data_IF_719537987186
#
_entry.id   IF_719537987186
#
_cell.length_a   1.000
_cell.length_b   1.000
_cell.length_c   1.000
_cell.angle_alpha   90.00
_cell.angle_beta   90.00
_cell.angle_gamma   90.00
#
_symmetry.space_group_name_H-M   'P 1'
#
loop_
_entity.id
_entity.type
_entity.pdbx_description
1 polymer ?
#
# COMPACT_ATOMS: atom_id res chain seq x y z
N UNK A 1 -13.04 5.06 34.64
CA UNK A 1 -11.75 6.00 35.02
C UNK A 1 -11.09 5.55 33.73
N UNK A 2 -10.35 6.51 33.21
CA UNK A 2 -9.22 5.95 31.91
C UNK A 2 -7.73 6.10 32.62
N UNK A 3 -7.15 5.40 32.69
CA UNK A 3 -5.53 5.61 33.39
C UNK A 3 -4.59 5.36 32.01
N UNK A 4 -4.17 6.46 31.92
CA UNK A 4 -2.56 6.74 31.14
C UNK A 4 -1.08 6.32 32.26
N UNK A 5 -0.86 5.47 31.47
CA UNK A 5 0.00 4.43 32.01
C UNK A 5 1.76 4.69 31.10
N UNK A 6 2.29 4.46 31.85
CA UNK A 6 4.18 4.83 31.26
C UNK A 6 4.78 3.51 30.60
N UNK A 7 5.46 3.67 29.66
CA UNK A 7 6.12 1.71 29.47
C UNK A 7 6.41 1.10 30.42
N UNK A 8 6.22 1.54 31.83
CA UNK A 8 6.64 0.15 32.76
C UNK A 8 4.99 -0.25 33.42
N UNK A 9 4.51 0.48 32.90
CA UNK A 9 2.82 0.12 33.37
C UNK A 9 2.13 1.07 34.35
N UNK A 10 3.02 1.69 35.04
CA UNK A 10 3.15 2.57 36.16
C UNK A 10 1.87 4.18 35.74
N UNK A 11 0.93 4.15 36.58
CA UNK A 11 -0.06 5.00 36.53
C UNK A 11 0.36 6.37 35.92
N UNK A 12 0.73 7.18 35.34
CA UNK A 12 0.84 8.82 35.53
C UNK A 12 0.15 9.59 35.27
N UNK A 13 -1.14 9.72 34.94
CA UNK A 13 -2.47 10.24 35.24
C UNK A 13 -4.05 9.39 35.28
N UNK A 14 -4.88 9.60 35.82
CA UNK A 14 -6.16 9.23 35.68
C UNK A 14 -7.17 10.06 35.22
N UNK A 15 -7.85 9.96 34.48
CA UNK A 15 -9.62 10.96 34.09
C UNK A 15 -10.18 10.32 33.78
N UNK A 16 -11.49 10.95 34.13
CA UNK A 16 -12.81 10.54 33.84
C UNK A 16 -12.92 10.65 32.22
N UNK A 17 -14.11 9.32 31.66
CA UNK A 17 -14.16 9.77 30.19
C UNK A 17 -14.92 10.79 30.63
N UNK A 18 -14.92 12.38 29.70
CA UNK A 18 -15.75 13.19 29.47
C UNK A 18 -16.44 13.86 28.14
N UNK A 19 -17.32 13.88 28.32
CA UNK A 19 -18.28 14.48 26.71
C UNK A 19 -17.65 14.63 25.55
N UNK A 20 -16.55 15.04 25.74
CA UNK A 20 -15.63 16.01 24.63
C UNK A 20 -14.87 14.29 23.84
N UNK A 21 -14.68 13.37 24.79
CA UNK A 21 -14.08 11.98 24.35
C UNK A 21 -14.37 11.54 22.90
N UNK A 22 -13.40 11.23 22.18
CA UNK A 22 -14.00 11.09 21.11
C UNK A 22 -12.66 9.92 20.14
N UNK A 23 -13.22 8.74 19.89
CA UNK A 23 -12.83 8.26 18.91
C UNK A 23 -12.41 8.07 17.31
N UNK A 24 -11.49 8.28 16.64
CA UNK A 24 -11.59 7.91 14.87
C UNK A 24 -11.29 6.82 14.51
N UNK A 25 -11.62 5.91 13.65
CA UNK A 25 -10.78 4.71 13.13
C UNK A 25 -11.02 5.09 11.74
N UNK A 26 -10.39 5.35 10.78
CA UNK A 26 -10.08 4.83 8.81
C UNK A 26 -9.66 4.06 9.04
N UNK A 27 -10.22 3.11 8.07
CA UNK A 27 -9.04 2.07 7.61
C UNK A 27 -7.68 2.63 6.85
N UNK A 28 -6.48 2.05 7.34
CA UNK A 28 -5.22 2.13 6.86
C UNK A 28 -5.02 4.16 6.65
N UNK A 29 -5.73 4.67 7.52
CA UNK A 29 -5.73 6.46 7.29
C UNK A 29 -5.45 6.69 9.02
N UNK A 30 -6.42 5.99 9.42
CA UNK A 30 -6.31 6.71 11.39
C UNK A 30 -6.87 6.26 11.97
N UNK A 31 -6.83 5.84 13.35
CA UNK A 31 -6.98 5.08 14.27
C UNK A 31 -6.64 5.54 15.65
N UNK A 32 -7.14 6.59 16.10
CA UNK A 32 -6.80 7.50 17.20
C UNK A 32 -8.08 7.51 18.08
N UNK A 33 -7.66 8.36 19.24
CA UNK A 33 -8.89 8.69 20.54
C UNK A 33 -8.11 10.19 20.76
N UNK A 34 -8.74 11.09 21.45
CA UNK A 34 -9.08 12.22 22.03
C UNK A 34 -9.37 12.19 23.42
N UNK A 35 -8.63 12.74 24.38
CA UNK A 35 -8.99 12.49 25.84
C UNK A 35 -8.98 14.07 26.29
N UNK A 36 -10.18 14.92 26.16
CA UNK A 36 -10.04 16.19 26.68
C UNK A 36 -10.24 16.27 28.39
N UNK A 37 -9.39 17.03 29.24
CA UNK A 37 -9.31 17.22 30.50
C UNK A 37 -8.33 18.36 31.15
N UNK A 38 -8.63 18.79 32.04
CA UNK A 38 -8.48 20.27 32.65
C UNK A 38 -7.39 20.00 33.71
N UNK A 39 -6.15 19.94 34.33
CA UNK A 39 -5.49 19.84 35.27
C UNK A 39 -4.60 21.85 35.78
N UNK A 40 -4.15 21.63 37.19
CA UNK A 40 -3.81 22.65 37.48
C UNK A 40 -2.30 22.55 37.43
N UNK A 41 -1.78 21.58 36.67
CA UNK A 41 -0.05 21.89 36.72
C UNK A 41 -0.15 20.70 35.37
N UNK A 42 1.01 21.45 34.09
CA UNK A 42 0.64 20.11 33.42
C UNK A 42 1.68 19.06 33.98
N UNK A 43 1.04 17.80 32.68
CA UNK A 43 1.67 16.72 33.17
C UNK A 43 2.47 16.41 32.28
N UNK A 44 3.99 15.66 32.53
CA UNK A 44 5.33 15.39 31.67
C UNK A 44 4.65 14.03 30.59
N UNK A 45 3.93 13.95 30.17
CA UNK A 45 3.51 12.83 29.32
C UNK A 45 4.81 12.95 28.34
N UNK A 46 5.05 11.49 27.87
CA UNK A 46 6.10 11.05 27.08
C UNK A 46 5.71 9.95 25.90
N UNK A 47 6.62 10.30 24.80
CA UNK A 47 6.26 9.02 23.63
C UNK A 47 6.28 7.52 24.72
N UNK A 48 5.22 6.94 23.89
CA UNK A 48 4.95 5.37 24.32
C UNK A 48 4.21 5.32 25.33
N UNK A 49 3.73 6.46 26.38
CA UNK A 49 2.78 7.09 27.37
C UNK A 49 1.36 6.33 26.85
N UNK A 50 0.19 5.10 27.44
CA UNK A 50 -0.29 4.73 26.61
C UNK A 50 -1.28 4.49 27.71
N UNK A 51 -2.91 4.22 26.79
CA UNK A 51 -4.02 3.35 27.46
C UNK A 51 -4.35 2.65 26.85
N UNK A 52 -5.05 1.45 27.88
CA UNK A 52 -5.50 0.14 27.58
C UNK A 52 -6.77 0.10 27.73
N UNK A 53 -7.62 0.09 26.65
CA UNK A 53 -9.93 0.27 26.62
C UNK A 53 -9.73 -1.13 26.48
N UNK A 54 -8.87 -2.18 26.66
CA UNK A 54 -9.58 -3.34 26.72
C UNK A 54 -10.91 -3.76 28.15
N UNK A 55 -11.06 -3.34 28.86
CA UNK A 55 -12.26 -3.57 29.82
C UNK A 55 -12.96 -2.26 29.30
N UNK A 56 -13.02 -1.08 28.68
CA UNK A 56 -13.68 -0.13 28.61
C UNK A 56 -14.66 -0.36 26.98
N UNK A 57 -13.51 -1.01 25.60
CA UNK A 57 -14.27 -1.05 24.61
C UNK A 57 -15.52 -2.48 24.22
N UNK A 58 -16.75 -1.85 24.01
CA UNK A 58 -18.02 -3.17 23.41
C UNK A 58 -17.40 -3.98 22.82
N UNK A 59 -17.12 -5.21 22.88
CA UNK A 59 -16.93 -6.76 22.34
C UNK A 59 -17.69 -6.83 20.37
N UNK A 60 -19.04 -5.73 21.06
CA UNK A 60 -20.10 -5.35 19.74
C UNK A 60 -19.57 -4.72 18.87
N UNK A 61 -18.36 -4.01 18.72
CA UNK A 61 -17.63 -3.69 17.85
C UNK A 61 -16.54 -4.53 17.36
N UNK A 62 -16.99 -5.75 17.27
CA UNK A 62 -15.95 -6.91 16.59
C UNK A 62 -14.83 -6.67 17.14
N UNK A 63 -14.03 -6.57 18.20
CA UNK A 63 -12.42 -6.79 18.62
C UNK A 63 -11.24 -6.40 17.25
N UNK A 64 -11.95 -5.24 16.41
CA UNK A 64 -11.63 -4.10 15.33
C UNK A 64 -10.89 -2.96 15.43
N UNK A 65 -10.94 -2.64 16.67
CA UNK A 65 -10.16 -1.73 16.96
C UNK A 65 -9.22 -2.12 17.97
N UNK A 66 -7.85 -0.94 18.32
CA UNK A 66 -6.85 -1.16 19.09
C UNK A 66 -7.44 -1.11 20.23
N UNK A 67 -6.62 -1.77 21.06
CA UNK A 67 -7.49 -1.88 22.56
C UNK A 67 -6.56 -0.76 23.32
N UNK A 68 -5.26 -1.08 22.94
CA UNK A 68 -3.89 0.16 23.18
C UNK A 68 -3.63 1.53 22.17
N UNK A 69 -3.75 2.52 22.80
CA UNK A 69 -3.92 3.49 22.14
C UNK A 69 -2.43 4.41 22.93
N UNK A 70 -1.19 4.61 22.22
CA UNK A 70 0.15 5.44 22.51
C UNK A 70 -0.17 7.11 22.41
N UNK A 71 0.56 7.68 23.18
CA UNK A 71 1.01 8.84 22.79
C UNK A 71 1.93 8.63 21.73
N UNK A 72 2.02 8.92 20.39
CA UNK A 72 3.07 8.91 19.50
C UNK A 72 3.75 9.78 19.09
N UNK A 73 3.30 11.08 19.10
CA UNK A 73 3.60 12.57 18.99
C UNK A 73 3.34 13.48 20.09
N UNK A 74 4.47 14.20 20.51
CA UNK A 74 4.01 14.87 21.66
C UNK A 74 3.30 16.33 21.47
N UNK A 75 2.29 16.62 22.51
CA UNK A 75 1.62 17.70 22.41
C UNK A 75 1.38 18.68 23.89
N UNK A 76 1.59 19.72 23.69
CA UNK A 76 1.56 20.77 24.45
C UNK A 76 -0.03 20.96 24.97
N UNK A 77 -0.18 21.46 26.16
CA UNK A 77 -1.72 21.54 26.64
C UNK A 77 -1.75 23.09 26.27
N UNK A 78 -2.87 23.66 26.07
CA UNK A 78 -3.55 25.30 26.25
C UNK A 78 -3.21 25.66 27.84
N UNK A 79 -2.77 26.68 27.93
CA UNK A 79 -2.72 27.49 29.05
C UNK A 79 -4.39 28.44 29.27
N UNK A 80 -4.95 27.93 30.14
CA UNK A 80 -6.21 28.67 30.54
C UNK A 80 -6.30 30.11 31.60
N UNK A 81 -6.49 31.35 31.18
CA UNK A 81 -6.56 32.16 31.64
C UNK A 81 -7.49 32.34 32.70
N UNK A 82 -8.03 31.96 32.07
CA UNK A 82 -9.54 32.09 33.57
C UNK A 82 -9.88 30.60 34.42
N UNK A 83 -9.29 29.98 34.31
CA UNK A 83 -9.06 28.99 35.12
C UNK A 83 -7.90 28.90 36.12
N UNK A 84 -6.89 29.79 35.06
CA UNK A 84 -5.42 29.44 36.30
C UNK A 84 -4.86 27.81 35.46
N UNK A 85 -5.54 27.08 34.81
CA UNK A 85 -4.55 25.45 34.41
C UNK A 85 -4.63 25.23 33.14
N UNK A 86 -4.34 23.93 33.15
CA UNK A 86 -4.30 24.09 31.15
C UNK A 86 -5.41 22.83 30.68
N UNK A 87 -5.59 23.34 29.79
CA UNK A 87 -5.76 22.06 29.20
C UNK A 87 -5.60 21.18 27.70
N UNK A 88 -5.78 19.96 28.49
CA UNK A 88 -5.48 19.06 27.18
C UNK A 88 -6.73 18.41 26.50
N UNK A 89 -6.53 18.42 24.73
CA UNK A 89 -6.97 17.33 24.34
C UNK A 89 -6.17 16.39 23.91
N UNK A 90 -5.62 15.58 24.60
CA UNK A 90 -4.82 14.32 24.18
C UNK A 90 -5.16 13.46 23.73
N UNK A 91 -3.95 13.39 22.22
CA UNK A 91 -4.54 12.40 20.89
C UNK A 91 -3.21 10.82 21.62
N UNK A 92 -3.95 10.08 21.34
CA UNK A 92 -2.94 8.96 21.61
C UNK A 92 -3.80 8.04 20.40
N UNK A 93 -2.91 7.89 19.41
CA UNK A 93 -2.82 6.87 17.91
C UNK A 93 -2.79 5.55 18.20
N UNK A 94 -3.39 4.96 17.73
CA UNK A 94 -3.02 2.98 17.92
C UNK A 94 -1.85 2.58 18.10
N UNK A 95 -1.29 1.52 18.89
CA UNK A 95 -0.76 1.25 19.68
C UNK A 95 0.96 0.61 18.11
N UNK A 96 0.31 0.42 16.73
CA UNK A 96 1.17 0.25 15.84
C UNK A 96 1.41 1.73 14.54
N UNK A 97 0.74 2.90 14.96
CA UNK A 97 0.70 4.07 14.81
C UNK A 97 2.47 4.51 14.72
N UNK A 98 3.06 4.14 15.98
CA UNK A 98 4.71 4.46 15.89
C UNK A 98 5.30 4.18 15.19
N UNK A 99 4.81 3.03 14.18
CA UNK A 99 5.44 2.58 13.01
C UNK A 99 5.94 3.39 12.27
N UNK A 100 5.18 4.55 11.89
CA UNK A 100 5.07 5.68 10.96
C UNK A 100 6.86 6.47 11.56
N UNK A 101 6.95 6.33 12.31
CA UNK A 101 8.73 7.00 12.82
C UNK A 101 9.87 5.77 13.13
N UNK A 102 9.56 4.51 12.21
CA UNK A 102 10.65 3.90 11.89
C UNK A 102 10.76 3.93 10.38
N UNK A 103 12.09 3.66 9.73
CA UNK A 103 12.39 3.16 8.37
C UNK A 103 12.54 2.09 8.26
N UNK A 104 11.71 1.88 7.04
CA UNK A 104 11.48 0.19 6.78
C UNK A 104 13.00 -0.27 5.90
N UNK A 105 13.69 -1.57 6.11
CA UNK A 105 14.84 -1.77 5.82
C UNK A 105 14.99 -3.40 5.57
N UNK A 106 15.97 -3.20 4.75
CA UNK A 106 15.60 -4.78 3.99
C UNK A 106 16.16 -5.80 4.99
N UNK A 107 17.53 -5.39 5.78
CA UNK A 107 18.03 -6.02 6.56
C UNK A 107 18.49 -5.46 7.65
N UNK A 108 17.07 -5.10 8.60
CA UNK A 108 17.36 -3.99 10.31
C UNK A 108 18.28 -4.76 10.91
N UNK A 109 18.94 -5.85 11.11
CA UNK A 109 19.57 -6.47 12.07
C UNK A 109 21.04 -5.83 11.71
N UNK A 110 21.36 -5.44 10.43
CA UNK A 110 22.97 -4.76 9.80
C UNK A 110 22.80 -3.50 9.97
N UNK A 111 23.67 -2.89 10.89
CA UNK A 111 24.13 -1.41 10.97
C UNK A 111 24.26 -0.94 9.04
N UNK A 112 24.34 0.01 9.13
CA UNK A 112 23.98 0.46 7.54
C UNK A 112 23.22 0.00 6.30
N UNK A 113 22.42 -0.80 6.76
CA UNK A 113 21.28 -1.39 5.89
C UNK A 113 21.10 -0.20 5.43
N UNK A 114 20.79 -0.03 3.61
CA UNK A 114 20.27 0.68 2.90
C UNK A 114 18.53 0.53 3.11
N UNK A 115 17.94 1.97 3.29
CA UNK A 115 16.46 2.46 3.70
C UNK A 115 15.74 2.47 1.92
N UNK A 116 16.31 2.62 0.36
CA UNK A 116 16.01 2.70 -0.55
C UNK A 116 16.52 1.25 -0.93
N UNK A 117 15.27 0.56 -1.65
CA UNK A 117 15.63 -0.95 -1.79
C UNK A 117 14.67 -1.53 -2.50
N UNK A 118 14.79 -2.42 -3.59
CA UNK A 118 13.65 -2.96 -4.48
C UNK A 118 13.30 -4.43 -4.25
N UNK A 119 12.26 -5.11 -3.89
CA UNK A 119 12.32 -6.64 -4.15
C UNK A 119 10.98 -6.90 -4.96
N UNK A 120 11.37 -7.60 -5.92
CA UNK A 120 9.69 -8.30 -6.47
C UNK A 120 9.57 -9.57 -5.73
N UNK A 121 8.96 -9.71 -4.80
CA UNK A 121 8.27 -11.39 -4.26
C UNK A 121 6.98 -10.99 -4.15
N UNK A 122 6.61 -12.39 -3.80
CA UNK A 122 5.33 -12.87 -3.26
C UNK A 122 4.36 -11.71 -1.72
N UNK A 123 3.51 -11.85 -1.50
CA UNK A 123 2.99 -11.25 -0.32
C UNK A 123 3.51 -11.15 0.95
N UNK A 124 3.20 -12.88 1.16
CA UNK A 124 4.23 -13.37 2.41
C UNK A 124 5.29 -13.16 2.89
N UNK A 125 6.68 -13.21 1.66
CA UNK A 125 7.68 -12.82 1.76
C UNK A 125 8.31 -11.49 2.09
N UNK A 126 7.24 -10.05 1.46
CA UNK A 126 7.19 -8.84 1.41
C UNK A 126 6.99 -8.93 3.12
N UNK A 127 6.28 -9.38 3.90
CA UNK A 127 5.78 -9.77 5.35
C UNK A 127 6.38 -9.80 5.63
N UNK A 128 7.01 -11.21 5.62
CA UNK A 128 8.43 -11.54 6.10
C UNK A 128 9.72 -10.57 6.22
N UNK A 129 9.86 -9.44 5.48
CA UNK A 129 10.89 -8.97 5.92
C UNK A 129 10.24 -7.95 6.77
N UNK A 130 8.69 -7.22 6.77
CA UNK A 130 8.63 -6.32 7.47
C UNK A 130 8.60 -6.56 9.38
N UNK A 131 8.44 -8.06 9.26
CA UNK A 131 7.84 -8.64 10.28
C UNK A 131 9.47 -8.95 11.00
N UNK A 132 10.49 -8.97 10.11
CA UNK A 132 12.33 -8.90 10.57
C UNK A 132 12.36 -7.36 10.89
N UNK A 133 11.91 -6.24 10.77
CA UNK A 133 11.88 -5.23 11.21
C UNK A 133 11.41 -4.99 12.65
N UNK A 134 10.58 -5.49 12.77
CA UNK A 134 8.97 -5.31 13.88
C UNK A 134 10.12 -5.79 15.23
N UNK A 135 10.68 -7.31 15.10
CA UNK A 135 11.41 -7.80 15.68
C UNK A 135 12.42 -7.02 15.88
N UNK A 136 13.71 -6.76 15.04
CA UNK A 136 14.79 -6.20 15.16
C UNK A 136 14.58 -5.13 16.51
N UNK A 137 13.32 -4.12 16.40
CA UNK A 137 13.08 -3.13 17.07
C UNK A 137 12.43 -3.47 18.15
N UNK A 138 12.06 -4.49 18.72
CA UNK A 138 11.65 -5.45 19.91
C UNK A 138 10.21 -5.05 19.95
N UNK A 139 9.48 -4.70 18.48
CA UNK A 139 8.04 -4.16 18.76
C UNK A 139 7.01 -5.85 18.87
N UNK A 140 6.61 -5.84 19.88
CA UNK A 140 5.34 -6.66 20.39
C UNK A 140 3.95 -6.24 20.94
N UNK A 141 3.03 -7.09 20.87
CA UNK A 141 1.60 -6.60 21.20
C UNK A 141 1.59 -7.58 22.68
N UNK A 142 1.69 -7.01 23.54
CA UNK A 142 1.85 -7.76 25.02
C UNK A 142 2.57 -8.54 25.29
N UNK A 143 3.40 -8.53 24.77
CA UNK A 143 5.20 -9.50 25.02
C UNK A 143 5.05 -10.64 23.77
N UNK A 144 4.08 -10.79 23.18
CA UNK A 144 4.01 -11.55 21.71
C UNK A 144 4.44 -10.92 20.46
N UNK A 145 5.01 -11.40 19.80
CA UNK A 145 5.98 -10.97 18.22
C UNK A 145 4.34 -10.56 17.18
N UNK A 146 4.62 -10.25 16.11
CA UNK A 146 3.69 -9.73 15.22
C UNK A 146 3.80 -10.95 14.46
N UNK A 147 2.68 -11.18 13.68
CA UNK A 147 2.37 -12.23 12.97
C UNK A 147 1.57 -11.74 11.63
N UNK A 148 1.41 -12.38 10.54
CA UNK A 148 0.60 -11.53 9.20
C UNK A 148 -0.67 -12.93 9.19
N UNK A 149 -1.97 -12.70 8.75
CA UNK A 149 -2.91 -13.39 7.71
C UNK A 149 -3.41 -12.70 6.32
N UNK A 150 -2.93 -13.52 5.30
CA UNK A 150 -3.38 -13.25 4.09
C UNK A 150 -4.68 -14.22 3.79
N UNK A 151 -5.82 -13.36 3.68
CA UNK A 151 -7.46 -13.96 2.97
C UNK A 151 -7.06 -15.02 2.22
N UNK A 152 -8.01 -16.18 1.69
CA UNK A 152 -7.47 -16.50 0.60
C UNK A 152 -7.88 -15.38 -0.70
N UNK A 153 -8.62 -14.79 -0.51
CA UNK A 153 -9.53 -13.85 -1.41
C UNK A 153 -7.97 -12.70 -2.54
N UNK A 154 -6.77 -12.74 -1.79
CA UNK A 154 -5.68 -11.89 -2.06
C UNK A 154 -4.60 -12.84 -2.99
N UNK A 155 -5.11 -12.60 -3.76
CA UNK A 155 -3.47 -13.60 -4.52
C UNK A 155 -2.23 -13.25 -4.47
N UNK A 156 -1.68 -14.58 -4.15
CA UNK A 156 0.09 -14.36 -3.53
C UNK A 156 0.75 -14.42 -4.31
N UNK A 157 0.75 -13.47 -5.11
CA UNK A 157 1.42 -13.21 -6.64
C UNK A 157 2.35 -12.46 -6.25
N UNK A 158 3.72 -13.04 -7.25
CA UNK A 158 5.06 -11.71 -6.86
C UNK A 158 4.75 -10.46 -7.43
N UNK A 159 4.72 -9.41 -7.14
CA UNK A 159 4.57 -7.95 -7.13
C UNK A 159 5.95 -7.05 -7.07
N UNK A 160 6.46 -6.22 -7.73
CA UNK A 160 7.48 -5.59 -7.72
C UNK A 160 7.50 -4.03 -6.50
N UNK A 161 7.60 -3.98 -5.82
CA UNK A 161 7.91 -3.29 -4.54
C UNK A 161 9.63 -2.42 -4.63
N UNK A 162 9.44 -1.12 -4.59
CA UNK A 162 9.75 -0.64 -4.22
C UNK A 162 10.02 0.87 -2.78
N UNK A 163 11.19 0.53 -2.05
CA UNK A 163 10.73 0.96 -0.51
C UNK A 163 12.25 2.18 -0.83
N UNK A 164 11.71 3.34 -1.16
CA UNK A 164 12.61 4.40 -0.90
C UNK A 164 12.61 5.51 0.63
N UNK A 165 13.51 5.29 1.45
CA UNK A 165 13.13 6.08 2.55
C UNK A 165 11.34 5.46 3.16
N UNK A 166 10.95 4.89 2.86
CA UNK A 166 9.75 4.87 3.32
C UNK A 166 9.36 4.43 4.95
N UNK A 167 8.75 4.84 5.59
CA UNK A 167 8.57 4.31 6.88
C UNK A 167 7.79 3.28 6.92
N UNK A 168 7.91 2.44 7.97
CA UNK A 168 7.53 1.07 8.12
C UNK A 168 5.96 1.07 8.18
N UNK A 169 5.03 2.22 8.47
CA UNK A 169 3.58 1.79 8.46
C UNK A 169 2.98 2.06 6.85
N UNK A 170 3.91 3.24 6.17
CA UNK A 170 3.42 3.83 5.12
C UNK A 170 3.74 2.36 4.16
N UNK A 171 5.08 1.73 3.97
CA UNK A 171 5.44 0.61 3.16
C UNK A 171 4.56 -0.98 3.64
N UNK A 172 3.82 -0.77 4.72
CA UNK A 172 3.21 -2.00 5.27
C UNK A 172 1.56 -1.29 4.15
N UNK A 173 1.10 -0.16 4.59
CA UNK A 173 -0.07 -0.09 3.42
C UNK A 173 -0.19 0.11 1.93
N UNK A 174 1.24 0.58 1.73
CA UNK A 174 1.77 0.42 0.04
C UNK A 174 1.51 -0.66 -0.83
N UNK A 175 1.93 -1.96 0.02
CA UNK A 175 1.61 -3.33 -0.29
C UNK A 175 0.15 -3.64 -0.37
N UNK A 176 -0.87 -2.43 -0.08
CA UNK A 176 -2.53 -2.84 -0.10
C UNK A 176 -2.63 -2.22 -1.09
N UNK A 177 -1.98 -1.63 -2.20
CA UNK A 177 -2.57 -0.74 -3.22
C UNK A 177 -3.14 -1.09 -3.92
N UNK A 178 -3.73 -0.46 -4.79
CA UNK A 178 -4.61 -1.05 -6.23
C UNK A 178 -3.88 -1.62 -6.93
N UNK A 179 -2.65 -1.31 -7.25
CA UNK A 179 -1.46 -1.70 -8.49
C UNK A 179 -1.14 -2.68 -7.88
N UNK A 180 -1.02 -3.12 -6.48
CA UNK A 180 -0.07 -4.02 -5.77
C UNK A 180 -1.14 -5.40 -5.65
N UNK A 181 -1.36 -5.66 -4.72
CA UNK A 181 -2.21 -6.10 -3.93
C UNK A 181 -3.57 -6.22 -3.93
N UNK A 182 -4.39 -4.91 -4.25
CA UNK A 182 -5.63 -4.49 -4.33
C UNK A 182 -6.71 -5.29 -3.21
N UNK A 183 -6.33 -4.92 -1.82
CA UNK A 183 -6.83 -5.47 -0.68
C UNK A 183 -6.76 -4.50 0.63
N UNK A 184 -7.51 -4.41 1.75
CA UNK A 184 -7.49 -3.97 2.42
C UNK A 184 -6.10 -4.17 3.90
N UNK A 185 -5.57 -3.25 4.37
CA UNK A 185 -5.00 -3.87 5.36
C UNK A 185 -5.53 -3.19 6.97
N UNK A 186 -5.24 -3.94 7.86
CA UNK A 186 -5.75 -3.86 9.00
C UNK A 186 -4.89 -4.68 9.86
N UNK A 187 -5.26 -3.86 10.71
CA UNK A 187 -4.02 -4.91 12.38
C UNK A 187 -4.91 -5.25 13.79
N UNK A 188 -5.46 -6.28 14.00
CA UNK A 188 -5.65 -6.48 15.20
C UNK A 188 -4.71 -7.28 16.17
N UNK A 189 -4.60 -6.99 17.69
CA UNK A 189 -3.90 -7.40 18.97
C UNK A 189 -2.03 -7.24 17.89
N UNK A 190 -1.39 -8.51 18.07
CA UNK A 190 -0.97 -9.07 17.41
C UNK A 190 -0.40 -9.52 15.62
N UNK A 191 -1.68 -9.73 14.85
CA UNK A 191 -1.93 -10.20 13.78
C UNK A 191 -1.90 -8.89 12.78
N UNK A 192 -1.18 -9.12 11.69
CA UNK A 192 -1.79 -7.84 10.66
C UNK A 192 -2.24 -8.64 9.58
N UNK A 193 -3.25 -8.31 9.35
CA UNK A 193 -4.18 -8.80 8.07
C UNK A 193 -4.20 -8.12 6.67
N UNK A 194 -4.32 -8.40 5.58
CA UNK A 194 -4.64 -8.54 4.60
C UNK A 194 -5.61 -9.09 3.58
N UNK A 195 -6.46 -8.71 3.23
CA UNK A 195 -8.34 -8.97 3.08
C UNK A 195 -8.94 -8.28 2.33
N UNK A 196 -10.25 -8.67 3.11
CA UNK A 196 -11.17 -7.82 2.79
C UNK A 196 -11.86 -7.59 4.13
N UNK A 197 -11.89 -6.50 4.24
CA UNK A 197 -12.30 -5.94 5.73
C UNK A 197 -13.79 -6.06 5.58
N UNK A 198 -14.38 -6.64 5.57
CA UNK A 198 -16.08 -7.23 5.34
C UNK A 198 -16.66 -7.75 6.01
N UNK A 199 -17.50 -7.69 7.24
CA UNK A 199 -17.43 -8.13 8.31
C UNK A 199 -19.25 -8.46 8.92
N UNK A 200 -19.32 -9.30 8.85
CA UNK A 200 -20.75 -9.97 9.14
C UNK A 200 -21.78 -9.54 8.57
N UNK A 201 -22.64 -10.01 8.68
CA UNK A 201 -24.56 -9.65 7.49
C UNK A 201 -24.41 -8.01 7.10
N UNK A 202 -24.78 -8.20 6.33
CA UNK A 202 -25.48 -6.63 5.55
C UNK A 202 -26.72 -6.12 6.89
N UNK A 203 -26.21 -5.08 7.05
CA UNK A 203 -27.03 -3.97 8.10
C UNK A 203 -27.71 -3.11 6.95
N UNK A 204 -29.34 -3.78 7.05
CA UNK A 204 -30.15 -2.26 6.79
C UNK A 204 -29.97 -1.43 7.17
N UNK A 205 -29.62 0.08 6.24
CA UNK A 205 -29.84 1.08 7.19
C UNK A 205 -31.32 1.82 6.61
N UNK A 206 -31.99 2.49 7.66
CA UNK A 206 -33.67 2.98 6.86
C UNK A 206 -33.40 4.69 7.28
N UNK A 207 -33.82 5.55 6.73
CA UNK A 207 -33.89 7.02 6.99
C UNK A 207 -34.92 6.67 8.08
N UNK A 208 -34.92 7.97 9.06
CA UNK A 208 -35.64 7.64 10.60
C UNK A 208 -35.62 6.71 11.37
N UNK A 209 -35.50 5.09 10.75
CA UNK A 209 -34.68 4.49 11.92
C UNK A 209 -32.95 4.52 12.39
N UNK A 210 -32.20 3.73 11.44
CA UNK A 210 -30.80 3.70 12.10
C UNK A 210 -29.86 4.98 11.74
N UNK A 211 -30.41 5.82 10.74
CA UNK A 211 -29.93 7.05 10.20
C UNK A 211 -31.14 8.12 10.23
N UNK A 212 -31.02 9.49 10.85
CA UNK A 212 -31.50 10.49 10.61
C UNK A 212 -32.34 11.32 10.05
N UNK A 213 -30.68 11.41 8.71
CA UNK A 213 -30.89 12.15 7.47
C UNK A 213 -29.74 11.04 6.82
N UNK A 214 -30.44 11.23 5.33
CA UNK A 214 -29.50 10.44 4.35
C UNK A 214 -29.41 11.51 3.33
N UNK A 215 -28.21 12.42 3.11
CA UNK A 215 -27.77 13.32 2.36
C UNK A 215 -27.05 12.96 0.73
N UNK A 216 -27.55 13.07 -0.20
CA UNK A 216 -26.60 12.55 -1.32
C UNK A 216 -26.18 13.57 -1.68
N UNK A 217 -24.60 13.77 -1.64
CA UNK A 217 -23.41 14.79 -2.21
C UNK A 217 -23.16 14.16 -3.37
N UNK A 218 -22.84 15.34 -4.22
CA UNK A 218 -22.17 14.81 -5.90
C UNK A 218 -20.89 14.65 -5.42
N UNK A 219 -20.27 13.86 -6.32
CA UNK A 219 -18.44 13.19 -6.16
C UNK A 219 -17.70 14.75 -6.40
N UNK A 220 -17.12 15.08 -5.40
CA UNK A 220 -15.98 16.21 -6.16
C UNK A 220 -14.96 15.43 -7.43
N UNK A 221 -15.24 14.30 -7.73
CA UNK A 221 -14.29 13.60 -9.09
C UNK A 221 -15.08 14.02 -9.98
N UNK A 222 -14.24 13.82 -11.15
CA UNK A 222 -14.78 14.27 -12.71
C UNK A 222 -15.34 12.43 -12.56
N UNK A 223 -16.44 12.66 -12.73
CA UNK A 223 -17.10 10.66 -13.46
C UNK A 223 -16.89 11.09 -15.27
N UNK A 224 -16.74 10.24 -16.24
CA UNK A 224 -16.43 9.88 -17.54
C UNK A 224 -17.61 9.19 -17.59
N UNK A 225 -18.24 9.65 -18.52
CA UNK A 225 -19.26 8.77 -19.18
C UNK A 225 -18.64 7.75 -20.96
N UNK A 226 -17.73 8.42 -21.28
CA UNK A 226 -16.69 8.26 -22.47
C UNK A 226 -15.36 7.68 -22.52
N UNK A 227 -14.63 6.50 -21.98
CA UNK A 227 -13.53 6.40 -22.10
C UNK A 227 -12.29 6.26 -22.92
N UNK A 228 -11.75 6.66 -23.32
CA UNK A 228 -10.81 6.32 -24.42
C UNK A 228 -9.46 5.64 -23.41
N UNK A 229 -8.92 4.41 -23.84
CA UNK A 229 -8.57 3.44 -23.28
C UNK A 229 -6.89 3.41 -24.37
N UNK A 230 -5.98 3.61 -23.70
CA UNK A 230 -4.65 3.29 -24.32
C UNK A 230 -4.04 2.41 -23.71
N UNK A 231 -3.22 1.61 -23.97
CA UNK A 231 -1.92 0.84 -23.33
C UNK A 231 -0.42 1.55 -23.85
N UNK A 232 0.33 1.09 -23.60
CA UNK A 232 1.97 1.29 -23.56
C UNK A 232 2.23 1.65 -25.13
N UNK A 233 3.37 2.59 -25.42
CA UNK A 233 4.50 2.27 -26.05
C UNK A 233 5.31 0.95 -26.88
N UNK A 234 5.46 0.27 -25.38
CA UNK A 234 6.29 -0.60 -25.48
C UNK A 234 6.02 -1.92 -26.46
N UNK A 235 7.20 -2.33 -27.28
CA UNK A 235 6.97 -3.46 -27.82
C UNK A 235 5.45 -3.49 -29.27
N UNK A 236 5.70 -2.16 -29.78
CA UNK A 236 4.93 -1.91 -30.57
C UNK A 236 5.15 -1.74 -32.30
N UNK A 237 5.51 -2.89 -32.79
CA UNK A 237 6.13 -2.20 -34.40
C UNK A 237 5.27 -1.36 -35.09
N UNK A 238 5.75 -1.04 -35.92
CA UNK A 238 5.26 0.01 -36.46
C UNK A 238 4.40 -0.22 -37.57
N UNK A 239 3.93 -1.63 -38.05
CA UNK A 239 3.35 -2.44 -38.57
C UNK A 239 2.15 -3.19 -37.40
N UNK A 240 2.17 -2.90 -36.45
CA UNK A 240 1.19 -3.51 -35.32
C UNK A 240 -0.12 -3.38 -35.97
N UNK A 241 -0.77 -1.73 -36.55
CA UNK A 241 -2.03 -1.35 -37.06
C UNK A 241 -1.80 -2.01 -38.58
N UNK A 242 -3.03 -2.15 -39.00
CA UNK A 242 -3.20 -2.09 -40.78
C UNK A 242 -3.03 -0.26 -41.26
N UNK A 243 -2.68 -0.14 -42.46
CA UNK A 243 -2.37 1.28 -42.66
C UNK A 243 -3.33 1.94 -42.84
N UNK A 244 -4.46 2.10 -43.18
CA UNK A 244 -5.89 2.07 -42.77
C UNK A 244 -6.34 2.91 -41.33
N UNK A 245 -6.07 1.57 -41.02
CA UNK A 245 -5.92 1.75 -39.28
C UNK A 245 -5.16 2.81 -38.67
N UNK A 246 -4.12 3.50 -38.89
CA UNK A 246 -3.51 3.70 -38.35
C UNK A 246 -3.29 5.43 -37.99
N UNK A 247 -3.11 5.56 -36.98
CA UNK A 247 -3.01 7.05 -36.75
C UNK A 247 -1.89 7.96 -36.47
N UNK A 248 -1.96 8.72 -37.70
CA UNK A 248 -0.80 9.77 -38.35
C UNK A 248 -1.28 11.24 -37.61
N UNK A 249 -0.19 11.52 -36.51
CA UNK A 249 -0.55 12.77 -36.60
C UNK A 249 0.79 13.39 -36.74
N UNK A 250 0.44 14.82 -37.66
CA UNK A 250 1.72 15.56 -37.95
C UNK A 250 2.91 14.68 -39.04
N UNK A 251 2.32 13.99 -39.59
CA UNK A 251 3.29 12.89 -40.50
C UNK A 251 4.23 11.39 -39.68
N UNK A 252 3.51 11.85 -38.34
CA UNK A 252 4.27 10.49 -37.41
C UNK A 252 3.06 9.65 -36.99
N UNK A 253 3.44 8.37 -37.39
CA UNK A 253 2.37 7.45 -36.83
C UNK A 253 2.36 7.13 -35.16
N UNK A 254 1.23 7.01 -35.01
CA UNK A 254 1.06 6.98 -33.12
C UNK A 254 1.54 5.15 -33.16
N UNK A 255 2.42 4.67 -32.29
CA UNK A 255 2.93 3.39 -31.72
C UNK A 255 2.12 3.07 -30.46
N UNK A 256 1.16 3.89 -29.88
CA UNK A 256 0.95 3.33 -28.53
C UNK A 256 -0.76 2.44 -29.43
N UNK A 257 -0.83 1.56 -28.17
CA UNK A 257 -1.49 0.33 -27.93
C UNK A 257 -3.01 0.78 -27.46
N UNK A 258 -4.01 0.83 -28.47
CA UNK A 258 -5.28 1.75 -28.47
C UNK A 258 -6.21 0.68 -29.03
N UNK A 259 -7.43 1.30 -28.88
CA UNK A 259 -8.50 -0.28 -29.16
C UNK A 259 -9.05 -0.43 -30.58
N UNK A 260 -9.62 -0.93 -31.16
CA UNK A 260 -9.70 -1.13 -32.39
C UNK A 260 -10.32 0.46 -33.02
N UNK A 261 -10.32 0.31 -34.36
CA UNK A 261 -11.15 1.40 -35.34
C UNK A 261 -12.43 1.79 -35.10
N UNK A 262 -12.88 0.78 -35.38
CA UNK A 262 -14.50 0.72 -34.96
C UNK A 262 -15.05 0.95 -34.02
N UNK A 263 -14.01 0.54 -32.73
CA UNK A 263 -14.92 0.38 -31.34
C UNK A 263 -13.33 1.94 -30.65
N UNK A 264 -13.88 2.87 -30.77
CA UNK A 264 -12.31 3.90 -30.28
C UNK A 264 -12.17 4.50 -29.39
N UNK A 265 -13.50 3.92 -27.93
CA UNK A 265 -14.03 4.78 -27.02
C UNK A 265 -14.56 3.35 -26.46
N UNK A 266 -15.18 3.43 -24.73
CA UNK A 266 -16.09 2.30 -23.89
C UNK A 266 -17.09 3.57 -23.58
N UNK A 267 -18.18 3.60 -24.25
CA UNK A 267 -18.92 4.20 -23.57
C UNK A 267 -20.10 3.65 -22.39
N UNK A 268 -20.59 4.39 -21.30
CA UNK A 268 -20.95 3.89 -19.95
C UNK A 268 -22.14 2.64 -20.80
N UNK A 269 -23.18 3.26 -21.58
CA UNK A 269 -24.46 2.39 -22.12
C UNK A 269 -24.33 2.73 -23.66
N UNK A 270 -25.00 2.13 -24.25
CA UNK A 270 -25.44 1.71 -25.61
C UNK A 270 -26.09 2.80 -25.94
N UNK A 271 -25.78 3.26 -27.55
CA UNK A 271 -26.52 4.43 -28.24
C UNK A 271 -26.33 5.75 -27.46
N UNK A 272 -25.16 5.90 -26.45
CA UNK A 272 -25.48 7.62 -26.07
C UNK A 272 -24.37 8.67 -27.27
N UNK A 273 -25.20 9.65 -27.18
CA UNK A 273 -25.44 11.01 -27.91
C UNK A 273 -23.38 11.10 -27.52
N UNK A 274 -22.53 11.96 -28.51
CA UNK A 274 -22.27 13.06 -28.18
C UNK A 274 -22.04 13.85 -27.20
N UNK A 275 -23.22 14.49 -27.09
CA UNK A 275 -24.03 15.71 -26.51
C UNK A 275 -23.80 15.21 -24.72
N UNK A 276 -24.22 13.66 -24.58
CA UNK A 276 -23.91 13.23 -23.21
C UNK A 276 -22.79 12.34 -23.08
N UNK A 277 -21.76 12.51 -23.78
CA UNK A 277 -20.46 12.28 -23.75
C UNK A 277 -19.75 13.23 -22.87
N UNK A 278 -18.85 12.68 -21.27
CA UNK A 278 -18.28 12.95 -20.56
C UNK A 278 -16.93 11.90 -20.90
N UNK A 279 -15.69 12.61 -21.66
CA UNK A 279 -14.94 12.00 -22.46
C UNK A 279 -13.59 12.40 -20.76
N UNK A 280 -12.75 10.87 -20.63
CA UNK A 280 -11.84 10.67 -20.26
C UNK A 280 -10.82 9.93 -20.47
N UNK A 281 -9.36 9.89 -20.47
CA UNK A 281 -8.72 9.33 -21.03
C UNK A 281 -8.03 7.81 -19.64
N UNK A 282 -7.74 7.26 -20.11
CA UNK A 282 -6.92 6.34 -19.17
C UNK A 282 -5.84 5.76 -19.88
N UNK A 283 -4.55 5.71 -19.27
CA UNK A 283 -3.52 5.25 -19.96
C UNK A 283 -2.85 3.63 -19.05
N UNK A 284 -2.80 2.45 -20.01
CA UNK A 284 -1.85 1.06 -18.90
C UNK A 284 -0.60 1.13 -19.72
N UNK A 285 0.37 1.79 -18.58
CA UNK A 285 1.19 1.59 -19.29
C UNK A 285 2.18 0.33 -19.08
N UNK A 286 1.32 -0.33 -18.52
CA UNK A 286 1.61 -2.26 -18.28
C UNK A 286 1.20 -2.80 -19.17
N UNK A 287 0.33 -2.66 -20.21
CA UNK A 287 -0.90 -3.38 -21.09
C UNK A 287 -0.01 -2.74 -22.41
N UNK A 288 1.18 -3.81 -22.93
CA UNK A 288 1.37 -4.05 -24.40
C UNK A 288 1.91 -5.47 -24.52
N UNK A 289 2.26 -5.47 -25.83
CA UNK A 289 2.70 -6.78 -26.66
C UNK A 289 3.37 -7.38 -25.95
N UNK A 290 3.49 -8.33 -25.13
CA UNK A 290 4.15 -9.57 -24.69
C UNK A 290 3.98 -10.94 -24.51
N UNK A 291 5.28 -11.74 -24.41
CA UNK A 291 4.67 -13.39 -24.16
C UNK A 291 5.26 -13.68 -22.95
N UNK A 292 4.59 -14.36 -22.42
CA UNK A 292 4.77 -15.16 -20.58
C UNK A 292 5.29 -16.20 -21.01
N UNK A 293 6.52 -16.85 -20.67
CA UNK A 293 6.81 -18.01 -20.29
C UNK A 293 7.76 -18.94 -19.66
N UNK A 294 7.55 -20.15 -19.29
CA UNK A 294 8.56 -20.57 -17.99
C UNK A 294 9.29 -20.89 -18.60
N UNK A 295 11.00 -20.32 -18.10
CA UNK A 295 12.10 -21.03 -18.04
C UNK A 295 12.45 -22.41 -17.31
N UNK A 296 12.84 -23.53 -18.28
CA UNK A 296 13.18 -24.71 -17.77
C UNK A 296 14.60 -24.89 -18.01
N UNK A 297 15.64 -25.91 -17.71
CA UNK A 297 16.56 -25.92 -18.02
C UNK A 297 17.91 -25.06 -18.00
N UNK A 298 17.44 -24.27 -16.97
CA UNK A 298 18.56 -22.85 -16.19
C UNK A 298 20.00 -23.48 -15.77
N UNK A 299 20.79 -23.46 -16.39
CA UNK A 299 21.94 -23.51 -16.30
C UNK A 299 22.96 -22.57 -16.07
N UNK A 300 24.07 -22.29 -14.98
CA UNK A 300 25.10 -21.66 -14.94
C UNK A 300 26.46 -21.87 -15.27
N UNK A 301 27.21 -20.59 -16.18
CA UNK A 301 28.25 -21.15 -16.38
C UNK A 301 29.57 -19.85 -15.96
N UNK A 302 30.40 -19.74 -14.92
CA UNK A 302 31.26 -18.63 -14.77
C UNK A 302 32.52 -18.71 -15.23
N UNK A 303 32.55 -17.43 -15.80
CA UNK A 303 34.30 -17.88 -16.78
C UNK A 303 35.04 -16.69 -16.03
N UNK A 304 36.76 -16.14 -16.47
CA UNK A 304 37.21 -15.29 -15.63
C UNK A 304 37.38 -14.65 -17.56
N UNK A 305 36.67 -13.47 -17.77
CA UNK A 305 37.02 -12.56 -18.86
C UNK A 305 38.02 -11.56 -18.60
N UNK A 306 38.66 -11.40 -19.91
CA UNK A 306 39.76 -10.20 -19.48
C UNK A 306 39.11 -9.12 -20.52
N UNK A 307 38.92 -7.78 -19.91
CA UNK A 307 38.71 -6.57 -20.25
C UNK A 307 39.95 -6.38 -21.05
N UNK A 308 39.27 -4.66 -21.88
CA UNK A 308 40.21 -4.31 -22.58
C UNK A 308 41.39 -3.45 -21.88
N UNK A 309 41.30 -3.35 -20.80
CA UNK A 309 42.38 -2.52 -20.11
C UNK A 309 43.27 -3.86 -19.12
N UNK A 310 43.05 -5.08 -19.43
CA UNK A 310 44.00 -6.15 -19.06
C UNK A 310 43.40 -6.60 -17.36
N UNK A 311 42.31 -6.25 -17.13
CA UNK A 311 41.36 -6.59 -15.61
C UNK A 311 40.64 -7.60 -16.43
N UNK A 312 40.77 -8.60 -14.94
CA UNK A 312 40.34 -9.75 -14.76
C UNK A 312 38.78 -10.07 -14.06
N UNK A 313 37.76 -10.21 -14.96
CA UNK A 313 36.45 -9.98 -14.40
C UNK A 313 35.55 -11.75 -14.40
N UNK A 314 35.06 -11.64 -13.37
CA UNK A 314 34.39 -12.70 -13.49
C UNK A 314 32.98 -12.61 -13.84
N UNK A 315 32.72 -13.37 -15.04
CA UNK A 315 31.34 -13.30 -15.57
C UNK A 315 30.45 -14.47 -15.51
N UNK A 316 29.28 -14.35 -14.91
CA UNK A 316 28.47 -15.60 -14.86
C UNK A 316 27.43 -14.94 -16.29
N UNK A 317 27.48 -16.57 -16.76
CA UNK A 317 26.23 -16.73 -17.89
C UNK A 317 25.43 -17.25 -17.06
N UNK A 318 24.09 -17.08 -17.87
CA UNK A 318 23.31 -18.33 -17.41
C UNK A 318 22.17 -18.51 -18.81
N UNK A 319 22.06 -19.84 -19.50
CA UNK A 319 21.20 -20.36 -20.28
C UNK A 319 20.20 -21.09 -19.58
N UNK A 320 19.29 -20.78 -20.36
CA UNK A 320 17.49 -21.30 -20.14
C UNK A 320 17.06 -21.95 -20.80
N UNK A 321 15.87 -22.49 -21.45
CA UNK A 321 15.50 -22.91 -22.43
C UNK A 321 13.87 -22.56 -22.07
N UNK A 322 13.38 -22.27 -22.78
CA UNK A 322 11.46 -21.85 -23.07
C UNK A 322 11.08 -22.48 -24.52
N UNK A 323 10.42 -23.77 -24.10
CA UNK A 323 9.86 -24.40 -24.65
C UNK A 323 8.89 -23.49 -26.35
N UNK A 324 8.04 -22.65 -24.97
CA UNK A 324 6.70 -21.82 -25.63
C UNK A 324 7.19 -20.43 -26.85
N UNK A 325 8.82 -20.16 -26.48
CA UNK A 325 9.31 -18.83 -26.93
C UNK A 325 9.55 -19.38 -28.32
N UNK A 326 8.78 -18.66 -29.61
CA UNK A 326 9.23 -18.58 -31.13
C UNK A 326 9.60 -17.46 -31.10
N UNK A 327 10.89 -17.41 -31.46
CA UNK A 327 11.53 -16.34 -32.44
C UNK A 327 10.95 -15.90 -33.61
N UNK A 328 10.45 -14.52 -33.73
CA UNK A 328 10.55 -14.58 -34.96
C UNK A 328 10.87 -13.16 -35.65
N UNK A 329 11.31 -13.14 -36.62
CA UNK A 329 11.81 -11.81 -37.07
C UNK A 329 11.35 -10.63 -37.09
N UNK A 330 10.04 -10.80 -37.08
CA UNK A 330 8.90 -9.82 -36.55
C UNK A 330 8.57 -9.23 -35.51
N UNK A 331 9.23 -9.74 -34.30
CA UNK A 331 9.11 -9.15 -33.45
C UNK A 331 10.28 -8.19 -33.17
N UNK A 332 11.42 -8.24 -33.77
CA UNK A 332 12.08 -7.11 -33.65
C UNK A 332 12.51 -6.15 -34.10
N UNK A 333 11.88 -5.02 -33.35
CA UNK A 333 12.11 -3.54 -33.15
C UNK A 333 12.90 -2.88 -33.55
N UNK A 334 13.21 -2.49 -34.92
CA UNK A 334 14.12 -1.72 -35.51
C UNK A 334 14.94 -0.72 -34.59
N UNK A 335 16.28 -0.43 -33.77
CA UNK A 335 16.48 0.35 -32.53
C UNK A 335 16.35 -0.10 -31.41
N UNK A 336 15.49 -0.40 -30.94
CA UNK A 336 15.16 -1.59 -29.74
C UNK A 336 15.70 -2.94 -29.11
N UNK A 337 16.39 -2.68 -27.89
CA UNK A 337 17.04 -3.59 -27.42
C UNK A 337 15.95 -4.95 -26.84
N UNK A 338 15.85 -6.09 -27.59
CA UNK A 338 15.29 -7.24 -26.47
C UNK A 338 15.37 -7.53 -25.42
N UNK A 339 14.14 -7.27 -24.61
CA UNK A 339 14.70 -7.18 -22.75
C UNK A 339 13.32 -8.67 -22.20
N UNK A 340 14.62 -9.61 -21.78
CA UNK A 340 13.77 -10.77 -21.21
C UNK A 340 13.64 -9.97 -19.66
N UNK A 341 12.58 -9.64 -18.98
CA UNK A 341 12.67 -9.35 -17.70
C UNK A 341 11.95 -10.60 -16.74
N UNK A 342 12.64 -11.23 -16.20
CA UNK A 342 12.74 -11.82 -14.99
C UNK A 342 11.71 -11.42 -13.92
N UNK A 343 10.23 -12.48 -13.71
CA UNK A 343 9.21 -12.28 -13.15
C UNK A 343 9.70 -12.81 -11.62
N UNK A 344 10.21 -13.74 -11.53
CA UNK A 344 10.37 -14.80 -10.11
C UNK A 344 11.91 -15.38 -10.74
N UNK A 345 12.35 -16.13 -9.41
CA UNK A 345 13.64 -16.92 -9.22
C UNK A 345 15.09 -16.46 -8.65
N UNK A 346 15.64 -16.72 -8.86
CA UNK A 346 17.60 -16.66 -8.81
C UNK A 346 17.95 -15.79 -9.93
N UNK A 347 17.16 -15.57 -11.03
CA UNK A 347 17.72 -14.73 -12.02
C UNK A 347 17.02 -13.00 -11.66
N UNK A 348 15.90 -13.04 -10.96
CA UNK A 348 15.42 -11.81 -10.35
C UNK A 348 16.36 -10.40 -9.41
#
# INVERSE_FOLDING_TARGET
MIEIKDISGKTRFSTPINKGAKGKFTLMKEDYIILPFSVPSPIPFKLGDYVDLSGVLDESLGGKLAKIYEIVDLQKPTYNTSTGGYDYELRLDAYYWKWKNKIFKYTPEQAGSEASWSLTAALDVQLGVFLRNLKALGYTYRGTDFTFSIDDTVENKAVAMTYDNMNLLDALFSMAGEDKWNCDCWITDNVIHFGRNEFGDAVKIERGVEASDITRSESEGTYATRIYAFGSTKNIPTNYRPTDEQVVINGIVQKRLMLPADTPYIDAYEGMSQEEAIEDVVVFDDVYPRQVGTLSDVHTRTEKVESEDGTKEIVTYYRYKDSGLTFKEEYIIEGQELQIPFQSGKLN
#
